data_IF_844532553779
#
_entry.id   IF_844532553779
#
_cell.length_a   1.000
_cell.length_b   1.000
_cell.length_c   1.000
_cell.angle_alpha   90.00
_cell.angle_beta   90.00
_cell.angle_gamma   90.00
#
_symmetry.space_group_name_H-M   'P 1'
#
loop_
_entity.id
_entity.type
_entity.pdbx_description
1 polymer ?
#
# COMPACT_ATOMS: atom_id res chain seq x y z
N UNK A 1 28.21 -21.21 -15.73
CA UNK A 1 27.03 -20.69 -14.70
C UNK A 1 26.79 -19.30 -14.62
N UNK A 2 26.04 -18.61 -15.18
CA UNK A 2 25.74 -17.01 -15.39
C UNK A 2 25.71 -16.86 -13.71
N UNK A 3 26.79 -15.42 -13.71
CA UNK A 3 26.39 -15.10 -12.46
C UNK A 3 24.88 -14.31 -12.47
N UNK A 4 24.59 -14.38 -11.34
CA UNK A 4 23.06 -13.19 -11.04
C UNK A 4 23.47 -12.05 -11.10
N UNK A 5 24.94 -11.03 -11.60
CA UNK A 5 25.06 -10.06 -11.50
C UNK A 5 24.89 -9.35 -12.31
N UNK A 6 24.31 -10.05 -14.02
CA UNK A 6 24.18 -9.29 -15.23
C UNK A 6 22.57 -9.17 -15.62
N UNK A 7 21.51 -9.31 -14.58
CA UNK A 7 20.50 -9.37 -14.60
C UNK A 7 20.01 -7.79 -14.08
N UNK A 8 19.51 -6.82 -14.70
CA UNK A 8 18.75 -5.55 -14.07
C UNK A 8 18.21 -5.79 -12.63
N UNK A 9 18.26 -4.93 -11.88
CA UNK A 9 17.21 -5.32 -10.94
C UNK A 9 15.67 -5.18 -10.95
N UNK A 10 14.98 -5.75 -10.38
CA UNK A 10 13.76 -5.33 -10.81
C UNK A 10 13.10 -4.13 -10.49
N UNK A 11 12.06 -3.79 -11.69
CA UNK A 11 12.00 -2.52 -11.53
C UNK A 11 10.70 -2.21 -10.52
N UNK A 12 10.61 -1.52 -9.71
CA UNK A 12 9.74 -1.31 -8.64
C UNK A 12 8.24 -0.76 -8.95
N UNK A 13 7.18 -1.91 -8.86
CA UNK A 13 5.61 -1.79 -8.99
C UNK A 13 4.93 -1.26 -7.93
N UNK A 14 4.56 -0.42 -7.86
CA UNK A 14 3.52 -0.14 -7.10
C UNK A 14 2.49 -0.81 -6.71
N UNK A 15 1.90 -1.46 -7.76
CA UNK A 15 0.57 -2.11 -7.14
C UNK A 15 1.15 -3.85 -6.67
N UNK A 16 2.56 -3.87 -6.40
CA UNK A 16 2.82 -4.72 -4.98
C UNK A 16 3.33 -4.99 -4.18
N UNK A 17 3.01 -3.21 -3.60
CA UNK A 17 3.93 -2.66 -2.75
C UNK A 17 2.11 -2.79 -1.45
N UNK A 18 2.37 -3.61 -0.78
CA UNK A 18 1.36 -4.46 0.79
C UNK A 18 0.87 -3.11 1.09
N UNK A 19 1.36 -1.97 1.36
CA UNK A 19 1.03 -0.70 2.17
C UNK A 19 -0.34 -0.23 1.36
N UNK A 20 -0.35 -0.39 -0.39
CA UNK A 20 -1.17 0.18 -1.19
C UNK A 20 -1.84 -0.64 -1.77
N UNK A 21 -1.92 -1.76 -1.21
CA UNK A 21 -2.96 -2.94 -0.96
C UNK A 21 -3.60 -2.60 0.21
N UNK A 22 -3.73 -2.53 1.05
CA UNK A 22 -4.22 -2.47 2.24
C UNK A 22 -4.56 -1.02 2.53
N UNK A 23 -3.95 -0.10 1.45
CA UNK A 23 -4.75 1.20 1.37
C UNK A 23 -6.52 0.86 0.37
N UNK A 24 -5.85 0.40 -0.20
CA UNK A 24 -6.92 -0.14 -1.34
C UNK A 24 -8.19 -0.91 -0.71
N UNK A 25 -7.70 -1.67 0.37
CA UNK A 25 -8.68 -2.59 0.80
C UNK A 25 -9.37 -1.86 2.41
N UNK A 26 -9.24 -1.38 3.02
CA UNK A 26 -9.47 -0.32 3.98
C UNK A 26 -10.40 0.76 3.05
N UNK A 27 -10.06 1.26 1.73
CA UNK A 27 -10.87 2.22 1.50
C UNK A 27 -12.18 1.20 1.21
N UNK A 28 -12.10 0.15 0.10
CA UNK A 28 -13.49 -0.06 0.29
C UNK A 28 -14.16 -0.46 0.84
N UNK A 29 -13.58 -1.08 2.21
CA UNK A 29 -14.34 -1.42 3.79
C UNK A 29 -15.19 0.59 4.03
N UNK A 30 -14.02 1.30 3.86
CA UNK A 30 -15.08 2.28 4.56
C UNK A 30 -15.97 2.69 3.39
N UNK A 31 -15.82 2.68 2.09
CA UNK A 31 -17.13 3.15 1.26
C UNK A 31 -18.00 2.04 1.41
N UNK A 32 -17.88 0.95 1.82
CA UNK A 32 -19.13 -0.11 1.80
C UNK A 32 -19.66 0.53 3.24
N UNK A 33 -19.15 0.59 4.47
CA UNK A 33 -19.60 1.40 5.64
C UNK A 33 -20.54 2.60 5.60
N UNK A 34 -19.94 3.40 4.59
CA UNK A 34 -20.49 5.12 4.42
C UNK A 34 -21.76 4.89 3.31
N UNK A 35 -21.97 3.53 2.51
CA UNK A 35 -23.05 3.64 1.96
C UNK A 35 -24.21 2.53 2.57
N UNK A 36 -23.84 1.27 3.11
CA UNK A 36 -24.69 0.65 3.85
C UNK A 36 -24.74 0.72 5.58
N UNK A 37 -23.91 1.74 5.84
CA UNK A 37 -23.96 1.88 7.26
C UNK A 37 -23.37 1.27 8.19
N UNK A 38 -22.75 1.06 9.26
CA UNK A 38 -21.71 0.79 10.32
C UNK A 38 -22.13 -0.72 10.56
N UNK A 39 -23.49 -1.21 10.67
CA UNK A 39 -23.88 -2.73 10.68
C UNK A 39 -23.05 -3.62 9.72
N UNK A 40 -22.64 -2.94 8.49
CA UNK A 40 -22.03 -4.15 7.69
C UNK A 40 -20.67 -4.26 7.69
N UNK A 41 -19.74 -3.25 8.37
CA UNK A 41 -18.48 -3.77 8.22
C UNK A 41 -18.27 -4.00 10.20
N UNK A 42 -19.16 -3.91 10.86
CA UNK A 42 -18.94 -4.35 12.28
C UNK A 42 -18.59 -5.87 12.51
N UNK A 43 -17.58 -5.67 13.43
CA UNK A 43 -17.64 -7.60 13.86
C UNK A 43 -18.45 -7.87 14.88
N UNK A 44 -19.27 -9.09 14.42
CA UNK A 44 -19.95 -10.04 15.75
C UNK A 44 -19.45 -9.67 17.35
N UNK A 45 -20.11 -8.47 18.21
CA UNK A 45 -19.80 -8.34 19.01
C UNK A 45 -19.07 -7.08 19.82
N UNK A 46 -18.83 -6.77 18.48
CA UNK A 46 -17.95 -4.92 18.31
C UNK A 46 -19.22 -4.17 18.74
N UNK A 47 -19.06 -3.32 19.99
CA UNK A 47 -20.26 -2.56 20.28
C UNK A 47 -20.74 -1.36 18.89
N UNK A 48 -21.99 -0.49 18.95
CA UNK A 48 -22.31 0.11 17.82
C UNK A 48 -21.78 1.73 17.88
N UNK A 49 -20.56 1.67 16.63
CA UNK A 49 -20.27 2.51 16.37
C UNK A 49 -20.38 3.47 15.05
N UNK A 50 -20.90 4.63 15.02
CA UNK A 50 -21.54 5.15 13.69
C UNK A 50 -19.96 5.49 12.60
N UNK A 51 -19.12 5.58 13.81
CA UNK A 51 -17.96 6.41 12.88
C UNK A 51 -17.22 5.16 12.67
N UNK A 52 -17.45 4.07 12.50
CA UNK A 52 -16.52 3.08 12.24
C UNK A 52 -16.08 3.36 10.31
N UNK A 53 -16.78 2.90 10.31
CA UNK A 53 -16.17 4.09 8.38
C UNK A 53 -15.47 5.37 8.24
N UNK A 54 -15.24 6.08 8.55
CA UNK A 54 -13.96 6.79 8.85
C UNK A 54 -13.06 6.49 10.02
N UNK A 55 -13.11 6.18 10.40
CA UNK A 55 -11.77 4.97 11.01
C UNK A 55 -10.88 3.62 10.10
N UNK A 56 -11.48 3.29 9.42
CA UNK A 56 -11.13 2.52 8.23
C UNK A 56 -10.73 3.80 7.21
N UNK A 57 -11.92 4.02 6.70
CA UNK A 57 -10.85 5.78 5.98
C UNK A 57 -9.65 6.74 6.28
N UNK A 58 -9.42 6.77 7.46
CA UNK A 58 -8.09 7.08 8.45
C UNK A 58 -6.88 6.13 7.92
N UNK A 59 -7.31 5.28 8.18
CA UNK A 59 -6.23 3.62 8.33
C UNK A 59 -5.96 3.76 7.16
N UNK A 60 -7.18 3.96 6.06
CA UNK A 60 -6.95 4.13 4.11
C UNK A 60 -5.46 4.62 3.62
N UNK A 61 -5.61 6.14 4.79
CA UNK A 61 -5.07 7.20 3.93
C UNK A 61 -3.88 7.10 4.72
N UNK A 62 -3.72 6.79 5.51
CA UNK A 62 -2.45 6.36 6.26
C UNK A 62 -1.38 5.44 6.03
N UNK A 63 -2.18 4.20 5.54
CA UNK A 63 -1.71 3.18 4.66
C UNK A 63 -0.92 4.12 3.20
N UNK A 64 -1.80 4.50 2.33
CA UNK A 64 -1.61 5.30 1.22
C UNK A 64 -0.48 5.99 1.20
N UNK A 65 -0.32 6.80 2.38
CA UNK A 65 0.43 7.86 2.58
C UNK A 65 2.16 7.15 2.59
N UNK A 66 2.21 5.99 3.66
CA UNK A 66 3.13 5.43 4.04
C UNK A 66 3.63 4.35 2.64
N UNK A 67 3.05 4.11 2.28
CA UNK A 67 2.79 3.06 0.90
C UNK A 67 3.81 4.43 -0.33
N UNK A 68 3.02 5.33 -0.30
CA UNK A 68 3.92 6.72 -1.06
C UNK A 68 5.48 6.81 -0.90
N UNK A 69 5.70 7.52 0.60
CA UNK A 69 7.23 7.32 0.81
C UNK A 69 7.71 5.94 0.60
N UNK A 70 7.14 4.82 0.93
CA UNK A 70 8.32 3.68 0.76
C UNK A 70 8.47 3.85 -0.62
N UNK A 71 7.14 3.81 -1.58
CA UNK A 71 7.79 3.59 -3.17
C UNK A 71 8.71 4.16 -3.78
N UNK A 72 8.44 5.61 -3.27
CA UNK A 72 9.96 6.90 -3.25
C UNK A 72 11.02 6.43 -3.64
N UNK A 73 10.88 5.56 -2.18
CA UNK A 73 12.71 5.55 -1.46
C UNK A 73 12.82 4.33 -2.17
N UNK A 74 11.98 3.18 -3.11
CA UNK A 74 12.31 2.04 -3.80
C UNK A 74 13.00 2.53 -4.93
N UNK A 75 12.12 3.47 -5.71
CA UNK A 75 11.86 4.22 -6.74
C UNK A 75 13.82 4.83 -7.08
N UNK A 76 14.13 5.76 -5.70
CA UNK A 76 15.43 6.45 -5.81
C UNK A 76 16.70 5.35 -5.65
N UNK A 77 16.64 4.16 -5.07
CA UNK A 77 17.40 2.88 -5.12
C UNK A 77 17.83 2.57 -6.33
N UNK A 78 16.71 2.09 -6.96
CA UNK A 78 16.71 1.59 -8.41
C UNK A 78 17.74 2.45 -9.39
N UNK A 79 16.82 4.06 -9.25
CA UNK A 79 17.51 4.61 -9.98
C UNK A 79 19.46 4.51 -10.09
N UNK A 80 19.76 4.16 -8.44
CA UNK A 80 21.12 4.46 -8.01
C UNK A 80 22.06 3.43 -8.65
N UNK A 81 21.31 2.52 -8.61
CA UNK A 81 21.57 0.48 -9.08
C UNK A 81 21.83 0.69 -10.58
N UNK A 82 20.51 1.35 -11.23
CA UNK A 82 20.95 1.72 -12.67
C UNK A 82 22.30 2.23 -13.34
N UNK A 83 22.64 3.72 -12.35
CA UNK A 83 23.29 4.39 -12.49
C UNK A 83 24.48 3.83 -12.18
N UNK A 84 24.89 3.44 -11.52
CA UNK A 84 26.22 2.09 -10.75
C UNK A 84 26.49 1.43 -11.68
N UNK A 85 25.29 0.31 -12.37
CA UNK A 85 25.76 -0.71 -13.07
C UNK A 85 25.96 -0.16 -14.91
N UNK A 86 25.87 1.29 -15.36
CA UNK A 86 25.84 1.79 -16.24
C UNK A 86 27.42 2.04 -16.49
N UNK A 87 27.56 2.48 -15.37
CA UNK A 87 29.36 2.99 -14.81
C UNK A 87 30.34 2.37 -14.88
N UNK A 88 30.27 0.91 -14.44
CA UNK A 88 31.08 -0.14 -14.83
C UNK A 88 31.30 -1.16 -15.47
#
# INVERSE_FOLDING_TARGET
MADSKDKPPAQPRWWLNTYFLFAILLALVALIGLFRGSNFIRDPGQPADTGLAWWYLAAAALFFVNGFVSHRATVAIYERSLTENTSA
#
